data_IF_134748284757
#
_entry.id   IF_134748284757
#
_cell.length_a   1.000
_cell.length_b   1.000
_cell.length_c   1.000
_cell.angle_alpha   90.00
_cell.angle_beta   90.00
_cell.angle_gamma   90.00
#
_symmetry.space_group_name_H-M   'P 1'
#
loop_
_entity.id
_entity.type
_entity.pdbx_description
1 polymer ?
#
# COMPACT_ATOMS: atom_id res chain seq x y z
N UNK A 1 -31.72 -15.11 -6.60
CA UNK A 1 -30.21 -13.85 -6.68
C UNK A 1 -29.87 -14.58 -7.85
N UNK A 2 -28.87 -12.97 -8.49
CA UNK A 2 -28.60 -13.09 -9.94
C UNK A 2 -27.14 -13.28 -9.88
N UNK A 3 -26.65 -14.18 -8.71
CA UNK A 3 -25.16 -14.74 -9.33
C UNK A 3 -25.23 -16.35 -9.82
N UNK A 4 -24.05 -15.91 -10.38
CA UNK A 4 -23.62 -17.68 -11.57
C UNK A 4 -22.44 -17.60 -10.89
N UNK A 5 -22.40 -19.58 -9.96
CA UNK A 5 -21.14 -19.84 -9.77
C UNK A 5 -20.33 -20.79 -10.99
N UNK A 6 -19.49 -19.51 -11.28
CA UNK A 6 -18.33 -20.11 -12.49
C UNK A 6 -17.74 -20.91 -12.00
N UNK A 7 -16.87 -21.02 -11.48
CA UNK A 7 -16.05 -21.95 -10.92
C UNK A 7 -15.75 -21.62 -9.33
N UNK A 8 -15.25 -22.96 -8.80
CA UNK A 8 -14.48 -22.49 -7.39
C UNK A 8 -13.03 -22.17 -7.53
N UNK A 9 -12.53 -21.52 -6.59
CA UNK A 9 -11.16 -20.92 -7.07
C UNK A 9 -10.25 -21.82 -6.26
N UNK A 10 -8.74 -22.04 -6.42
CA UNK A 10 -8.05 -22.69 -5.11
C UNK A 10 -7.85 -22.11 -3.58
N UNK A 11 -8.04 -22.05 -2.76
CA UNK A 11 -7.40 -21.67 -1.63
C UNK A 11 -6.23 -20.86 -1.28
N UNK A 12 -6.22 -20.39 -0.45
CA UNK A 12 -4.64 -19.55 -0.12
C UNK A 12 -3.48 -20.94 0.06
N UNK A 13 -3.98 -21.50 0.58
CA UNK A 13 -3.09 -22.76 1.44
C UNK A 13 -2.69 -23.74 0.02
N UNK A 14 -3.93 -24.03 -0.82
CA UNK A 14 -3.48 -24.65 -2.10
C UNK A 14 -2.45 -23.46 -2.77
N UNK A 15 -2.75 -22.37 -3.39
CA UNK A 15 -1.61 -21.49 -4.16
C UNK A 15 -0.73 -21.04 -3.22
N UNK A 16 -0.13 -21.46 -1.89
CA UNK A 16 0.90 -21.05 -1.39
C UNK A 16 1.61 -22.76 -1.37
N UNK A 17 0.95 -23.53 -1.23
CA UNK A 17 2.17 -25.03 -1.08
C UNK A 17 1.84 -24.94 -2.64
N UNK A 18 1.91 -24.88 -3.88
CA UNK A 18 1.87 -24.31 -4.96
C UNK A 18 3.36 -23.44 -5.59
N UNK A 19 3.08 -22.29 -4.74
CA UNK A 19 4.37 -21.82 -4.92
C UNK A 19 4.67 -21.45 -3.76
N UNK A 20 5.56 -22.02 -2.95
CA UNK A 20 6.10 -22.16 -1.46
C UNK A 20 7.00 -20.97 -1.36
N UNK A 21 7.22 -20.03 -0.70
CA UNK A 21 8.32 -19.33 -0.04
C UNK A 21 9.58 -19.87 -0.06
N UNK A 22 11.41 -19.89 -0.38
CA UNK A 22 11.97 -20.77 0.16
C UNK A 22 12.37 -20.23 1.80
N UNK A 23 12.46 -21.13 2.43
CA UNK A 23 12.73 -20.87 3.29
C UNK A 23 14.06 -19.68 4.06
N UNK A 24 15.25 -19.42 3.28
CA UNK A 24 15.98 -18.58 2.99
C UNK A 24 15.38 -17.15 2.47
N UNK A 25 14.30 -17.23 1.76
CA UNK A 25 13.85 -15.97 1.44
C UNK A 25 12.73 -15.75 2.35
N UNK A 26 11.71 -16.92 3.18
CA UNK A 26 11.64 -15.93 4.01
C UNK A 26 12.21 -15.47 5.73
N UNK A 27 13.49 -15.75 5.60
CA UNK A 27 13.82 -15.49 7.07
C UNK A 27 14.62 -14.26 6.69
N UNK A 28 14.55 -13.84 4.78
CA UNK A 28 14.96 -12.28 4.92
C UNK A 28 14.59 -11.24 4.84
N UNK A 29 12.90 -12.00 4.05
CA UNK A 29 11.98 -11.35 4.59
C UNK A 29 11.32 -10.95 5.94
N UNK A 30 11.63 -11.55 7.06
CA UNK A 30 10.90 -11.34 8.00
C UNK A 30 12.04 -10.34 8.75
N UNK A 31 14.09 -10.31 8.21
CA UNK A 31 14.67 -9.70 8.29
C UNK A 31 14.00 -8.07 8.19
N UNK A 32 14.04 -8.05 6.73
CA UNK A 32 13.26 -6.60 6.46
C UNK A 32 12.02 -6.45 6.95
N UNK A 33 11.13 -7.11 7.42
CA UNK A 33 9.87 -6.66 8.28
C UNK A 33 10.00 -6.37 9.61
N UNK A 34 10.89 -6.38 10.10
CA UNK A 34 11.66 -6.38 11.81
C UNK A 34 12.45 -4.65 11.21
N UNK A 35 13.32 -4.77 10.22
CA UNK A 35 13.83 -3.42 10.01
C UNK A 35 12.59 -1.93 9.92
N UNK A 36 11.47 -2.47 9.29
CA UNK A 36 9.99 -1.91 9.00
C UNK A 36 9.34 -1.20 9.71
N UNK A 37 9.12 -2.80 11.01
CA UNK A 37 8.70 -2.70 12.18
C UNK A 37 9.30 -1.08 13.30
N UNK A 38 10.53 -1.09 12.98
CA UNK A 38 11.25 -0.88 14.11
C UNK A 38 11.44 0.68 13.88
N UNK A 39 11.26 1.09 12.53
CA UNK A 39 10.52 2.51 12.37
C UNK A 39 9.07 2.96 12.47
N UNK A 40 8.32 2.01 12.68
CA UNK A 40 6.99 2.55 13.26
C UNK A 40 6.95 2.45 14.80
N UNK A 41 7.71 1.70 15.29
CA UNK A 41 8.08 1.42 17.10
C UNK A 41 8.72 2.69 17.27
N UNK A 42 9.79 3.29 16.74
CA UNK A 42 10.71 4.31 16.95
C UNK A 42 12.19 4.01 17.23
N UNK A 43 12.62 2.40 17.32
CA UNK A 43 13.63 1.87 17.71
C UNK A 43 14.54 2.09 16.11
N UNK A 44 14.06 3.03 14.88
CA UNK A 44 14.81 2.97 13.88
C UNK A 44 14.68 4.54 13.60
N UNK A 45 15.43 5.33 13.29
CA UNK A 45 15.09 6.98 12.73
C UNK A 45 15.25 6.77 11.27
N UNK A 46 15.24 5.56 10.56
CA UNK A 46 15.37 5.29 9.14
C UNK A 46 13.98 5.95 8.65
N UNK A 47 13.88 6.54 7.74
CA UNK A 47 12.05 7.00 7.23
C UNK A 47 12.00 6.02 5.72
N UNK A 48 10.84 5.70 5.57
CA UNK A 48 10.12 4.97 4.86
C UNK A 48 9.76 5.52 3.27
N UNK A 49 9.99 4.81 2.10
CA UNK A 49 9.56 5.09 1.17
C UNK A 49 9.51 4.29 0.33
N UNK A 50 7.96 4.10 0.22
CA UNK A 50 7.07 3.26 -0.36
C UNK A 50 7.07 3.57 -2.00
N UNK A 51 7.76 3.02 -2.84
CA UNK A 51 7.51 3.70 -4.34
C UNK A 51 7.11 2.61 -5.26
N UNK A 52 6.79 2.67 -5.95
CA UNK A 52 6.42 2.24 -7.79
C UNK A 52 4.88 2.59 -8.11
N UNK A 53 4.83 1.64 -9.27
CA UNK A 53 3.96 1.80 -10.24
C UNK A 53 2.22 2.33 -8.91
N UNK A 54 1.53 2.83 -9.87
CA UNK A 54 0.09 3.46 -9.58
C UNK A 54 -0.51 2.09 -9.51
N UNK A 55 -0.59 1.15 -10.75
CA UNK A 55 -0.96 -0.67 -10.62
C UNK A 55 0.14 -0.81 -11.18
N UNK A 56 0.32 -2.45 -10.64
CA UNK A 56 1.47 -3.28 -11.60
C UNK A 56 0.25 -3.65 -12.27
N UNK A 57 0.89 -3.69 -14.18
CA UNK A 57 0.28 -4.49 -15.16
C UNK A 57 0.92 -5.19 -16.38
N UNK A 58 2.46 -5.51 -16.04
CA UNK A 58 3.50 -6.17 -16.99
C UNK A 58 4.49 -6.38 -15.61
N UNK A 59 4.37 -7.78 -15.33
CA UNK A 59 5.46 -8.50 -14.89
C UNK A 59 6.85 -8.18 -15.16
N UNK A 60 7.04 -8.01 -16.70
CA UNK A 60 8.57 -7.58 -17.19
C UNK A 60 8.98 -6.33 -16.72
N UNK A 61 8.20 -5.64 -16.92
CA UNK A 61 8.33 -3.81 -16.97
C UNK A 61 8.45 -4.16 -15.39
N UNK A 62 7.69 -4.56 -14.62
CA UNK A 62 7.88 -4.38 -13.05
C UNK A 62 9.13 -4.49 -12.08
N UNK A 63 9.32 -5.82 -12.74
CA UNK A 63 10.25 -6.41 -12.44
C UNK A 63 11.74 -5.80 -12.52
N UNK A 64 11.87 -5.77 -14.19
CA UNK A 64 12.77 -4.26 -13.87
C UNK A 64 13.38 -3.10 -13.59
N UNK A 65 11.56 -2.48 -12.92
CA UNK A 65 11.68 -1.10 -12.15
C UNK A 65 12.21 -1.41 -10.95
N UNK A 66 12.18 -2.31 -10.31
CA UNK A 66 12.38 -2.89 -9.09
C UNK A 66 13.77 -3.53 -8.65
N UNK A 67 14.70 -3.98 -10.24
CA UNK A 67 15.91 -3.98 -10.29
C UNK A 67 17.08 -2.34 -9.82
N UNK A 68 16.24 -1.69 -10.78
CA UNK A 68 17.02 -0.16 -10.55
C UNK A 68 16.61 0.19 -9.54
N UNK A 69 15.53 -0.38 -8.92
CA UNK A 69 15.07 0.41 -7.42
C UNK A 69 16.28 -0.26 -6.24
N UNK A 70 16.60 -1.43 -6.35
CA UNK A 70 17.42 -2.18 -5.86
C UNK A 70 19.23 -1.34 -5.16
N UNK A 71 19.35 -0.76 -7.05
CA UNK A 71 20.48 -0.41 -7.06
C UNK A 71 20.60 1.06 -6.57
N UNK A 72 19.56 1.72 -6.55
CA UNK A 72 19.11 3.04 -5.53
C UNK A 72 19.80 2.46 -3.78
N UNK A 73 18.57 1.48 -3.30
CA UNK A 73 18.52 1.19 -2.38
C UNK A 73 20.02 1.12 -1.86
N UNK A 74 21.17 0.49 -2.27
CA UNK A 74 22.39 0.24 -2.09
C UNK A 74 22.83 1.42 -1.51
N UNK A 75 22.49 2.67 -2.19
CA UNK A 75 22.94 4.22 -1.80
C UNK A 75 22.62 4.66 -0.71
N UNK A 76 21.64 4.89 -0.41
CA UNK A 76 21.01 5.21 0.43
C UNK A 76 20.08 4.37 1.60
N UNK A 77 20.38 3.30 1.71
CA UNK A 77 21.17 2.14 2.75
C UNK A 77 20.74 2.77 4.22
N UNK A 78 21.57 3.33 4.41
CA UNK A 78 21.96 4.27 5.80
C UNK A 78 20.78 4.83 6.66
N UNK A 79 19.86 5.47 5.41
CA UNK A 79 19.03 6.50 5.93
C UNK A 79 17.27 6.07 5.29
N UNK A 80 17.37 5.14 4.65
CA UNK A 80 16.13 5.32 3.99
C UNK A 80 15.94 3.57 3.93
N UNK A 81 14.83 3.49 4.06
CA UNK A 81 13.86 1.74 3.79
C UNK A 81 13.17 1.97 2.14
N UNK A 82 13.74 1.57 1.31
CA UNK A 82 12.85 1.69 0.25
C UNK A 82 11.96 0.54 0.06
N UNK A 83 10.44 0.41 -0.36
CA UNK A 83 9.56 -0.98 0.05
C UNK A 83 8.74 -0.64 -1.64
N UNK A 84 9.02 -1.46 -2.31
CA UNK A 84 8.32 -1.47 -4.12
C UNK A 84 6.84 -1.68 -3.62
N UNK A 85 6.09 -0.54 -3.94
CA UNK A 85 5.06 -0.86 -3.98
C UNK A 85 4.08 -1.92 -5.09
N UNK A 86 3.59 -3.01 -5.23
CA UNK A 86 3.67 -3.99 -6.77
C UNK A 86 2.03 -4.28 -5.52
N UNK A 87 1.01 -2.69 -6.35
CA UNK A 87 -0.38 -2.95 -6.27
C UNK A 87 -0.72 -3.63 -7.46
N UNK A 88 -1.07 -5.02 -7.12
CA UNK A 88 -2.27 -6.00 -7.85
C UNK A 88 -3.33 -5.82 -8.26
N UNK A 89 -4.07 -4.59 -7.32
CA UNK A 89 -5.36 -4.64 -7.72
C UNK A 89 -5.90 -3.21 -8.02
N UNK A 90 -6.73 -2.74 -8.74
CA UNK A 90 -6.63 -1.38 -8.77
C UNK A 90 -8.68 -1.04 -8.67
N UNK A 91 -9.05 -0.16 -7.55
CA UNK A 91 -10.15 0.44 -7.16
C UNK A 91 -10.95 0.57 -8.31
N UNK A 92 -12.04 0.87 -9.00
CA UNK A 92 -12.48 1.72 -10.09
C UNK A 92 -14.04 2.13 -9.28
N UNK A 93 -14.40 3.23 -9.15
CA UNK A 93 -15.50 3.63 -8.68
C UNK A 93 -16.83 3.08 -9.57
N UNK A 94 -16.68 3.46 -11.17
CA UNK A 94 -17.59 2.92 -11.71
C UNK A 94 -17.73 1.34 -12.53
N UNK A 95 -16.39 0.68 -12.03
CA UNK A 95 -15.96 -0.27 -12.17
C UNK A 95 -15.96 -0.83 -13.63
N UNK A 96 -15.60 0.59 -14.68
CA UNK A 96 -14.43 0.15 -15.74
C UNK A 96 -13.14 0.98 -15.82
N UNK A 97 -12.20 -0.21 -16.92
CA UNK A 97 -11.07 -0.04 -17.05
C UNK A 97 -10.82 -1.01 -16.40
N UNK A 98 -9.29 -1.37 -16.42
CA UNK A 98 -8.24 -1.94 -15.97
C UNK A 98 -8.62 -2.16 -14.42
N UNK A 99 -8.45 -3.27 -13.73
CA UNK A 99 -9.01 -3.69 -12.64
C UNK A 99 -7.97 -4.36 -11.57
N UNK A 100 -6.60 -4.23 -12.41
CA UNK A 100 -5.32 -4.72 -11.55
C UNK A 100 -5.02 -5.89 -12.05
N UNK A 101 -3.82 -6.61 -11.80
CA UNK A 101 -3.26 -7.67 -12.36
C UNK A 101 -4.12 -9.47 -11.67
N UNK A 102 -4.67 -9.08 -10.69
CA UNK A 102 -5.31 -10.26 -10.42
C UNK A 102 -6.98 -10.32 -10.98
N UNK A 103 -7.01 -9.46 -12.04
CA UNK A 103 -8.32 -9.82 -12.56
C UNK A 103 -8.13 -9.81 -13.99
N UNK A 104 -7.23 -9.24 -14.46
CA UNK A 104 -6.21 -9.19 -15.63
C UNK A 104 -5.09 -9.59 -15.65
N UNK A 105 -4.60 -10.27 -15.76
CA UNK A 105 -3.09 -11.09 -16.21
C UNK A 105 -2.79 -10.39 -17.25
N UNK A 106 -3.54 -10.53 -17.85
CA UNK A 106 -3.28 -9.57 -19.25
C UNK A 106 -3.92 -8.17 -19.33
N UNK A 107 -3.84 -7.09 -19.46
CA UNK A 107 -4.53 -6.14 -19.61
C UNK A 107 -5.73 -5.76 -20.58
N UNK A 108 -5.15 -6.53 -21.78
CA UNK A 108 -6.13 -6.44 -22.96
C UNK A 108 -6.54 -7.62 -23.16
N UNK A 109 -6.64 -8.42 -22.04
CA UNK A 109 -7.25 -9.95 -22.34
C UNK A 109 -8.55 -9.54 -21.39
N UNK A 110 -9.82 -10.89 -21.71
CA UNK A 110 -10.47 -11.19 -20.28
C UNK A 110 -10.89 -11.29 -19.11
N UNK A 111 -10.95 -11.24 -18.34
CA UNK A 111 -10.70 -11.13 -16.82
C UNK A 111 -10.74 -12.87 -16.57
N UNK A 112 -9.84 -13.00 -15.87
CA UNK A 112 -9.04 -14.79 -15.30
C UNK A 112 -8.78 -14.77 -13.86
N UNK A 113 -10.09 -15.00 -13.29
CA UNK A 113 -9.25 -14.62 -11.74
C UNK A 113 -8.05 -15.79 -10.78
N UNK A 114 -8.05 -17.24 -11.31
CA UNK A 114 -7.39 -18.26 -11.79
C UNK A 114 -6.11 -17.67 -11.55
N UNK A 115 -6.01 -17.13 -13.31
CA UNK A 115 -4.32 -16.60 -13.37
C UNK A 115 -3.76 -16.18 -12.65
N UNK A 116 -4.96 -14.66 -12.34
CA UNK A 116 -4.32 -13.32 -11.62
C UNK A 116 -4.02 -14.18 -10.33
N UNK A 117 -4.73 -14.86 -9.60
CA UNK A 117 -4.20 -15.49 -8.11
C UNK A 117 -2.63 -16.04 -8.22
N UNK A 118 -2.44 -16.61 -9.47
CA UNK A 118 -1.16 -17.05 -9.63
C UNK A 118 0.15 -15.86 -9.96
N UNK A 119 -0.50 -14.67 -10.83
CA UNK A 119 0.30 -14.63 -11.18
C UNK A 119 0.58 -12.95 -10.17
N UNK A 120 -0.05 -12.32 -9.13
CA UNK A 120 -0.16 -11.50 -8.52
C UNK A 120 1.09 -12.50 -7.28
N UNK A 121 0.82 -13.82 -6.82
CA UNK A 121 2.09 -14.61 -5.88
C UNK A 121 3.23 -14.36 -6.77
N UNK A 122 3.37 -15.05 -7.87
CA UNK A 122 4.47 -14.75 -8.30
C UNK A 122 5.40 -14.02 -8.71
N UNK A 123 4.72 -12.54 -8.86
CA UNK A 123 5.40 -11.25 -9.13
C UNK A 123 5.87 -10.95 -7.61
N UNK A 124 4.93 -10.87 -6.87
CA UNK A 124 5.39 -10.66 -5.28
C UNK A 124 7.03 -11.69 -4.90
N UNK A 125 6.85 -12.89 -5.01
CA UNK A 125 7.84 -13.66 -4.56
C UNK A 125 9.09 -13.41 -5.20
N UNK A 126 9.06 -13.24 -6.86
CA UNK A 126 9.70 -12.71 -8.08
C UNK A 126 10.46 -11.65 -7.22
N UNK A 127 9.80 -10.40 -6.94
CA UNK A 127 10.35 -8.61 -6.54
C UNK A 127 11.44 -9.01 -5.28
N UNK A 128 11.05 -10.53 -4.11
CA UNK A 128 11.98 -11.02 -3.16
C UNK A 128 12.82 -11.87 -3.29
N UNK A 129 12.69 -12.48 -4.21
CA UNK A 129 13.85 -13.55 -5.22
C UNK A 129 14.77 -12.74 -6.12
N UNK A 130 14.58 -11.91 -7.12
CA UNK A 130 15.62 -11.47 -7.06
C UNK A 130 16.46 -9.76 -6.67
N UNK A 131 15.79 -9.10 -5.88
CA UNK A 131 16.01 -8.21 -5.34
C UNK A 131 16.33 -8.55 -3.75
N UNK A 132 15.80 -9.23 -2.85
CA UNK A 132 16.06 -8.92 -1.56
C UNK A 132 14.95 -7.70 -0.91
N UNK A 133 13.85 -6.99 -1.74
CA UNK A 133 12.60 -6.54 -1.15
C UNK A 133 11.71 -7.09 -0.45
N UNK A 134 11.66 -6.12 0.53
CA UNK A 134 9.66 -6.91 0.92
C UNK A 134 9.10 -6.07 0.04
N UNK A 135 7.88 -5.89 -0.30
CA UNK A 135 6.92 -5.74 -0.96
C UNK A 135 6.03 -4.88 -0.53
N UNK A 136 5.03 -4.04 -0.92
CA UNK A 136 3.59 -3.49 -0.46
C UNK A 136 2.73 -3.24 -1.38
N UNK A 137 1.45 -3.79 -0.98
CA UNK A 137 -0.10 -3.97 -1.73
C UNK A 137 -1.07 -3.36 -1.13
N UNK A 138 -1.98 -3.02 -1.70
CA UNK A 138 -3.11 -2.39 -1.24
C UNK A 138 -4.27 -3.35 -1.08
N UNK A 139 -5.12 -3.70 0.07
CA UNK A 139 -5.74 -4.52 0.25
C UNK A 139 -7.30 -3.73 0.00
N UNK A 140 -7.42 -4.14 -1.26
CA UNK A 140 -8.72 -4.08 -2.08
C UNK A 140 -9.43 -4.25 -1.34
N UNK A 141 -9.40 -6.54 -1.71
CA UNK A 141 -10.51 -7.17 -1.50
C UNK A 141 -9.79 -7.84 -0.19
N UNK A 142 -10.63 -7.80 1.20
CA UNK A 142 -9.74 -8.95 2.26
C UNK A 142 -9.92 -10.35 1.92
N UNK A 143 -10.25 -10.86 1.22
CA UNK A 143 -10.66 -11.96 0.86
C UNK A 143 -9.34 -12.71 0.32
N UNK A 144 -8.57 -11.61 -0.92
CA UNK A 144 -7.24 -11.83 -1.51
C UNK A 144 -5.86 -11.97 -0.78
N UNK A 145 -6.24 -11.17 0.37
CA UNK A 145 -4.51 -10.53 1.36
C UNK A 145 -4.31 -12.03 1.80
N UNK A 146 -4.80 -13.01 1.95
CA UNK A 146 -4.20 -14.12 2.49
C UNK A 146 -3.29 -15.30 1.64
N UNK A 147 -3.72 -14.80 0.16
CA UNK A 147 -2.69 -15.24 -0.77
C UNK A 147 -1.32 -14.72 -0.71
N UNK A 148 -1.42 -13.34 -0.14
CA UNK A 148 0.25 -12.82 -0.69
C UNK A 148 0.88 -12.55 1.12
N UNK A 149 -0.24 -13.29 2.19
CA UNK A 149 0.34 -12.51 3.92
C UNK A 149 1.41 -12.97 3.76
N UNK A 150 2.36 -13.69 3.62
CA UNK A 150 3.53 -14.53 3.46
C UNK A 150 4.63 -13.66 2.73
N UNK A 151 4.20 -13.17 2.03
CA UNK A 151 5.19 -12.48 1.03
C UNK A 151 5.00 -10.39 0.87
N UNK A 152 4.04 -10.08 1.50
CA UNK A 152 3.81 -8.43 1.97
C UNK A 152 4.65 -8.40 3.09
N UNK A 153 4.99 -6.84 3.14
CA UNK A 153 5.56 -6.42 4.65
C UNK A 153 4.80 -5.31 4.82
N UNK A 154 4.41 -4.54 4.06
CA UNK A 154 3.29 -3.37 3.98
C UNK A 154 1.77 -3.41 3.45
N UNK A 155 0.66 -3.26 3.72
CA UNK A 155 -0.57 -3.21 3.40
C UNK A 155 -1.26 -1.70 3.55
N UNK A 156 -1.61 -1.49 2.28
CA UNK A 156 -2.39 -0.01 2.63
C UNK A 156 -3.96 0.04 2.50
N UNK A 157 -4.66 0.26 2.99
CA UNK A 157 -6.16 0.33 3.00
C UNK A 157 -6.51 2.01 1.93
N UNK A 158 -7.23 1.60 1.20
CA UNK A 158 -7.44 2.61 0.41
C UNK A 158 -8.80 3.96 1.00
N UNK A 159 -8.97 4.37 0.14
CA UNK A 159 -9.93 5.75 0.77
C UNK A 159 -11.38 5.36 0.50
N UNK A 160 -11.72 4.99 -0.68
CA UNK A 160 -13.02 3.62 -0.75
C UNK A 160 -12.77 2.69 0.31
N UNK A 161 -12.47 1.80 0.67
CA UNK A 161 -12.27 0.80 1.81
C UNK A 161 -11.94 1.43 3.02
N UNK A 162 -10.98 2.65 3.60
CA UNK A 162 -10.93 2.55 5.17
C UNK A 162 -12.59 2.84 6.42
N UNK A 163 -13.42 3.04 5.13
CA UNK A 163 -14.87 2.92 6.22
C UNK A 163 -15.51 2.27 5.69
N UNK A 164 -15.09 0.85 5.31
CA UNK A 164 -15.23 -1.02 5.38
C UNK A 164 -15.17 -1.38 7.05
N UNK A 165 -16.26 -2.31 7.11
CA UNK A 165 -15.93 -2.43 8.45
C UNK A 165 -15.09 -3.96 8.48
N UNK A 166 -15.28 -5.01 7.39
CA UNK A 166 -14.75 -6.41 7.17
C UNK A 166 -12.89 -5.43 6.85
N UNK A 167 -12.49 -4.52 6.32
CA UNK A 167 -11.72 -4.19 6.13
C UNK A 167 -10.80 -3.68 7.49
N UNK A 168 -11.49 -3.22 8.42
CA UNK A 168 -10.82 -2.73 9.49
C UNK A 168 -10.25 -4.10 10.40
N UNK A 169 -11.64 -4.77 10.52
CA UNK A 169 -11.28 -6.20 11.49
C UNK A 169 -10.42 -7.02 10.53
N UNK A 170 -10.41 -6.95 9.33
CA UNK A 170 -9.18 -8.01 8.77
C UNK A 170 -7.91 -7.49 9.31
N UNK A 171 -7.50 -6.11 8.90
CA UNK A 171 -6.73 -5.19 9.57
C UNK A 171 -6.04 -5.85 10.53
N UNK A 172 -7.10 -5.81 12.10
CA UNK A 172 -6.34 -5.92 13.25
C UNK A 172 -5.68 -7.61 13.33
N UNK A 173 -5.65 -8.21 12.20
CA UNK A 173 -5.34 -9.66 12.45
C UNK A 173 -4.12 -9.69 11.23
N UNK A 174 -3.63 -8.52 10.76
CA UNK A 174 -2.54 -8.68 9.73
C UNK A 174 -1.15 -8.29 10.78
N UNK A 175 -0.15 -9.33 10.71
CA UNK A 175 1.44 -8.68 11.15
C UNK A 175 2.15 -8.25 10.76
N UNK A 176 2.06 -6.97 9.48
CA UNK A 176 2.62 -6.36 9.40
C UNK A 176 2.03 -4.78 9.19
N UNK A 177 2.59 -4.00 9.27
CA UNK A 177 2.44 -2.39 9.09
C UNK A 177 1.21 -2.39 8.32
N UNK A 178 -0.27 -1.55 8.67
CA UNK A 178 -1.30 -1.37 8.13
C UNK A 178 -1.27 0.06 7.67
N UNK A 179 -1.07 0.53 6.68
CA UNK A 179 -1.74 2.24 6.68
C UNK A 179 -2.90 2.62 5.98
N UNK A 180 -4.22 3.02 6.83
CA UNK A 180 -5.25 3.84 6.74
C UNK A 180 -5.08 5.11 5.83
N UNK A 181 -5.39 4.75 4.56
CA UNK A 181 -5.36 6.23 4.14
C UNK A 181 -7.24 6.97 4.68
N UNK A 182 -6.87 8.74 4.70
CA UNK A 182 -8.14 9.76 4.67
C UNK A 182 -9.07 8.65 3.42
N UNK A 183 -10.88 9.12 3.90
CA UNK A 183 -11.10 8.68 2.83
C UNK A 183 -11.40 9.80 2.06
N UNK A 184 -11.79 9.76 1.00
CA UNK A 184 -11.79 10.90 -0.32
C UNK A 184 -12.67 12.30 0.59
N UNK A 185 -12.87 12.35 1.04
CA UNK A 185 -13.48 13.33 1.50
C UNK A 185 -12.61 14.37 2.58
N UNK A 186 -11.78 13.52 3.10
CA UNK A 186 -10.96 14.24 4.14
C UNK A 186 -11.06 14.35 4.93
N UNK A 187 -12.25 13.44 5.79
CA UNK A 187 -12.61 13.15 7.19
C UNK A 187 -11.02 12.40 7.99
N UNK A 188 -10.75 13.03 9.16
CA UNK A 188 -9.79 12.57 9.70
C UNK A 188 -10.37 11.61 10.76
N UNK A 189 -11.27 12.12 11.34
CA UNK A 189 -12.32 11.14 12.29
C UNK A 189 -12.13 9.73 12.13
N UNK A 190 -12.77 9.33 10.73
CA UNK A 190 -12.65 8.67 9.62
C UNK A 190 -11.90 7.27 9.53
N UNK A 191 -10.72 8.29 9.17
CA UNK A 191 -9.14 7.48 9.08
C UNK A 191 -9.06 6.83 10.76
N UNK A 192 -8.96 8.01 11.98
CA UNK A 192 -8.25 7.31 13.04
C UNK A 192 -9.32 6.23 13.69
N UNK A 193 -10.55 6.62 13.63
CA UNK A 193 -11.36 5.50 13.96
C UNK A 193 -11.23 3.77 13.13
N UNK A 194 -10.62 4.24 12.36
CA UNK A 194 -10.32 3.04 11.35
C UNK A 194 -8.52 2.42 11.94
N UNK A 195 -8.16 3.25 12.40
CA UNK A 195 -6.85 2.94 13.00
C UNK A 195 -7.06 1.98 14.23
N UNK A 196 -7.47 3.12 15.00
CA UNK A 196 -8.12 2.48 16.34
C UNK A 196 -8.98 1.01 16.08
N UNK A 197 -10.48 0.96 15.63
CA UNK A 197 -10.86 -0.57 15.32
C UNK A 197 -9.36 -1.33 14.78
N UNK A 198 -8.58 -1.06 13.61
CA UNK A 198 -7.34 -2.65 13.69
C UNK A 198 -6.81 -2.58 14.92
N UNK A 199 -6.57 -1.59 15.90
CA UNK A 199 -5.29 -1.81 16.60
C UNK A 199 -6.05 -2.20 18.09
N UNK A 200 -7.32 -2.67 17.78
CA UNK A 200 -7.98 -4.00 19.01
C UNK A 200 -8.54 -4.52 18.06
N UNK A 201 -8.70 -6.39 18.98
CA UNK A 201 -8.93 -7.44 18.68
C UNK A 201 -10.18 -7.45 18.85
N UNK A 202 -10.66 -8.54 17.69
CA UNK A 202 -12.40 -8.37 17.59
C UNK A 202 -12.29 -10.26 17.14
N UNK A 203 -13.60 -10.66 17.07
CA UNK A 203 -14.17 -11.71 16.69
C UNK A 203 -15.19 -11.46 15.95
N UNK A 204 -14.69 -12.28 14.66
CA UNK A 204 -15.54 -12.40 13.74
C UNK A 204 -15.63 -13.02 12.66
N UNK A 205 -16.49 -13.18 11.69
CA UNK A 205 -16.81 -14.36 10.24
C UNK A 205 -15.13 -13.70 8.88
N UNK A 206 -14.74 -14.89 8.79
CA UNK A 206 -13.31 -14.59 7.97
C UNK A 206 -13.15 -15.75 6.78
N UNK A 207 -13.55 -16.02 5.56
CA UNK A 207 -13.60 -17.05 4.75
C UNK A 207 -14.32 -18.43 5.62
N UNK A 208 -15.31 -18.19 5.83
CA UNK A 208 -16.13 -19.49 6.49
C UNK A 208 -15.81 -19.90 7.87
N UNK A 209 -14.46 -19.18 8.61
CA UNK A 209 -14.05 -19.84 9.60
C UNK A 209 -14.46 -18.27 10.78
N UNK A 210 -15.05 -18.67 12.13
CA UNK A 210 -14.95 -17.83 13.35
C UNK A 210 -13.57 -17.66 13.30
N UNK A 211 -13.10 -16.39 13.45
CA UNK A 211 -11.96 -16.03 13.26
C UNK A 211 -11.53 -14.87 14.75
N UNK A 212 -10.51 -14.77 15.74
CA UNK A 212 -10.16 -13.76 16.84
C UNK A 212 -9.08 -13.33 16.21
N UNK A 213 -8.76 -12.19 16.25
CA UNK A 213 -7.65 -10.75 15.81
C UNK A 213 -6.86 -10.85 17.56
N UNK A 214 -5.80 -10.40 17.35
CA UNK A 214 -4.86 -9.40 18.43
C UNK A 214 -5.36 -8.19 18.10
N UNK A 215 -5.28 -7.46 17.25
CA UNK A 215 -4.94 -5.92 17.01
C UNK A 215 -3.53 -5.76 16.49
N UNK A 216 -3.65 -4.86 15.46
CA UNK A 216 -2.22 -4.55 15.35
C UNK A 216 -1.77 -3.43 15.51
N UNK A 217 -0.60 -3.19 16.30
CA UNK A 217 -0.58 -2.15 16.78
C UNK A 217 0.64 -0.92 15.97
N UNK A 218 1.13 -2.03 15.15
CA UNK A 218 1.54 -0.98 13.54
C UNK A 218 0.52 -0.25 12.64
N UNK A 219 -0.78 -0.41 12.90
CA UNK A 219 -1.67 0.40 12.12
C UNK A 219 -1.54 2.01 12.41
N UNK A 220 -0.95 2.41 11.17
CA UNK A 220 -0.72 3.93 11.00
C UNK A 220 -2.08 4.26 10.12
N UNK A 221 -1.74 6.06 10.10
CA UNK A 221 -2.63 6.75 9.20
C UNK A 221 -1.57 6.60 7.63
N UNK A 222 -2.81 7.53 6.98
CA UNK A 222 -2.10 7.66 5.82
C UNK A 222 -2.38 8.96 5.12
N UNK A 223 -2.21 10.37 5.07
CA UNK A 223 -2.71 11.32 4.45
C UNK A 223 -2.72 11.65 2.64
N UNK A 224 -3.75 11.41 2.02
CA UNK A 224 -3.38 11.27 0.70
C UNK A 224 -4.04 12.65 -0.07
N UNK A 225 -4.80 13.66 0.68
CA UNK A 225 -5.60 14.59 -0.08
C UNK A 225 -6.85 14.22 0.81
N UNK A 226 -7.67 15.65 0.09
CA UNK A 226 -9.02 15.34 0.14
C UNK A 226 -9.82 16.08 -1.43
N UNK A 227 -11.04 15.76 -1.53
CA UNK A 227 -11.85 16.19 -2.83
C UNK A 227 -13.51 17.05 -1.91
N UNK A 228 -13.60 18.28 -2.06
CA UNK A 228 -14.41 18.75 -1.46
C UNK A 228 -15.65 18.69 -2.21
N UNK A 229 -16.98 19.41 -1.65
CA UNK A 229 -18.00 19.29 -2.75
C UNK A 229 -18.33 19.86 -3.92
N UNK A 230 -17.23 20.60 -4.31
CA UNK A 230 -16.96 21.30 -5.55
C UNK A 230 -15.96 20.45 -6.49
N UNK A 231 -15.93 19.22 -6.27
CA UNK A 231 -14.67 18.79 -6.94
C UNK A 231 -12.83 19.20 -6.97
N UNK A 232 -12.69 20.46 -5.57
CA UNK A 232 -11.70 20.62 -5.65
C UNK A 232 -11.23 19.78 -5.17
N UNK A 233 -9.34 19.31 -5.08
CA UNK A 233 -8.46 18.58 -4.35
C UNK A 233 -7.95 19.66 -3.41
N UNK A 234 -7.83 19.36 -2.42
CA UNK A 234 -7.42 19.65 -0.93
C UNK A 234 -5.90 19.07 -0.54
N UNK A 235 -5.13 19.42 -0.71
CA UNK A 235 -3.89 18.98 -0.25
C UNK A 235 -4.06 18.82 1.68
N UNK A 236 -3.46 17.82 2.32
CA UNK A 236 -3.56 17.72 3.70
C UNK A 236 -2.00 17.13 4.46
N UNK A 237 -1.12 17.80 3.43
CA UNK A 237 0.32 17.38 3.98
C UNK A 237 1.13 18.98 4.92
N UNK A 238 0.75 19.74 4.56
CA UNK A 238 1.40 20.63 4.89
C UNK A 238 1.30 21.05 6.67
N UNK A 239 2.45 21.97 7.47
CA UNK A 239 3.42 21.46 8.56
C UNK A 239 1.75 21.77 9.83
N UNK A 240 0.84 22.53 9.29
CA UNK A 240 -0.76 22.39 10.07
C UNK A 240 -1.25 21.51 10.02
N UNK A 241 -1.67 20.58 9.25
CA UNK A 241 -2.06 19.36 8.68
C UNK A 241 -1.81 18.30 9.70
N UNK A 242 -0.03 18.04 9.47
CA UNK A 242 0.78 17.28 10.43
C UNK A 242 0.41 17.44 11.99
N UNK A 243 0.23 18.30 12.38
CA UNK A 243 0.08 19.08 13.48
C UNK A 243 -1.29 18.40 14.14
N UNK A 244 -2.01 19.13 13.76
CA UNK A 244 -3.51 18.61 13.46
C UNK A 244 -4.05 17.38 13.91
N UNK A 245 -3.54 16.32 13.03
CA UNK A 245 -3.46 14.68 12.70
C UNK A 245 -2.89 14.64 14.03
N UNK A 246 -1.67 15.21 14.43
CA UNK A 246 -0.36 14.43 15.71
C UNK A 246 -1.68 14.68 16.82
N UNK A 247 -2.34 15.63 17.03
CA UNK A 247 -2.53 16.30 18.08
C UNK A 247 -4.37 15.49 18.62
N UNK A 248 -4.92 15.05 16.92
CA UNK A 248 -5.94 14.42 16.78
C UNK A 248 -5.51 12.79 17.67
N UNK A 249 -4.65 12.69 16.81
CA UNK A 249 -3.89 11.36 17.08
C UNK A 249 -3.99 10.92 19.37
N UNK A 250 -2.95 11.91 19.14
CA UNK A 250 -2.41 11.89 20.96
C UNK A 250 -3.80 11.72 21.35
N UNK A 251 -4.78 12.46 21.38
CA UNK A 251 -5.83 12.25 22.27
C UNK A 251 -6.74 11.21 22.20
N UNK A 252 -6.06 10.05 21.75
CA UNK A 252 -6.99 8.69 21.57
C UNK A 252 -6.22 7.98 22.27
N UNK A 253 -6.34 6.89 22.68
CA UNK A 253 -5.76 5.66 23.14
C UNK A 253 -5.44 4.89 22.23
N UNK A 254 -4.36 5.55 21.27
CA UNK A 254 -3.56 5.08 19.62
C UNK A 254 -2.00 4.20 20.02
N UNK A 255 -1.84 3.68 19.71
CA UNK A 255 0.27 2.88 19.86
C UNK A 255 0.51 3.20 18.74
N UNK A 256 1.61 3.65 19.07
CA UNK A 256 2.98 3.86 17.72
C UNK A 256 2.40 5.07 16.76
N UNK A 257 1.70 6.47 17.53
CA UNK A 257 1.93 7.19 15.97
C UNK A 257 2.75 7.51 15.36
N UNK A 258 1.93 7.01 14.04
CA UNK A 258 2.65 7.30 12.88
C UNK A 258 1.81 7.48 11.69
N UNK A 259 2.40 8.33 10.58
CA UNK A 259 1.68 8.96 9.80
C UNK A 259 2.90 8.38 8.24
N UNK A 260 2.17 8.07 7.11
CA UNK A 260 2.65 7.67 6.05
C UNK A 260 1.91 9.43 4.93
N UNK A 261 2.96 10.04 4.28
CA UNK A 261 2.20 10.93 3.20
C UNK A 261 2.28 10.26 1.51
N UNK A 262 1.23 10.56 1.05
CA UNK A 262 1.21 9.70 -0.14
C UNK A 262 1.67 11.32 -0.98
N UNK A 263 2.28 11.27 -1.38
CA UNK A 263 2.91 12.45 -2.23
C UNK A 263 1.60 12.84 -3.66
N UNK A 264 1.11 11.42 -3.93
CA UNK A 264 0.00 12.17 -5.21
C UNK A 264 -1.38 11.84 -5.13
N UNK A 265 -2.36 11.38 -5.79
CA UNK A 265 -3.38 11.65 -5.46
C UNK A 265 -3.87 12.90 -5.05
N UNK A 266 -4.70 13.29 -3.99
CA UNK A 266 -5.73 14.64 -4.32
C UNK A 266 -3.83 15.69 -3.27
N UNK A 267 -3.10 15.04 -2.95
CA UNK A 267 -2.17 16.11 -2.41
C UNK A 267 -1.23 16.87 -3.77
N UNK A 268 -1.22 16.32 -4.89
CA UNK A 268 -0.81 16.70 -6.11
C UNK A 268 -1.44 17.15 -7.16
N UNK A 269 -2.75 16.81 -6.86
CA UNK A 269 -4.07 16.80 -8.03
C UNK A 269 -3.71 16.20 -9.05
N UNK A 270 -3.37 15.06 -8.49
CA UNK A 270 -2.70 13.68 -9.56
C UNK A 270 -1.76 14.52 -10.69
N UNK A 271 -0.93 15.78 -10.44
CA UNK A 271 0.31 16.11 -11.04
C UNK A 271 1.60 15.60 -10.58
N UNK A 272 2.05 14.16 -11.29
CA UNK A 272 3.13 13.08 -10.91
C UNK A 272 3.74 14.46 -10.57
N UNK A 273 4.42 15.04 -11.26
CA UNK A 273 5.61 15.70 -11.05
C UNK A 273 5.91 17.03 -9.82
N UNK A 274 4.83 17.17 -8.95
CA UNK A 274 4.32 17.71 -8.07
C UNK A 274 4.90 16.47 -6.58
N UNK A 275 4.93 15.91 -6.86
CA UNK A 275 4.98 14.84 -5.95
C UNK A 275 6.81 15.01 -5.52
N UNK A 276 7.54 15.38 -6.18
CA UNK A 276 9.30 16.13 -5.58
C UNK A 276 8.63 17.26 -4.64
N UNK A 277 8.26 18.19 -4.96
CA UNK A 277 8.65 19.32 -4.33
C UNK A 277 7.13 19.11 -3.19
N UNK A 278 6.30 17.99 -3.16
CA UNK A 278 5.45 17.36 -1.52
C UNK A 278 6.63 16.87 -0.74
N UNK A 279 7.32 15.74 -0.72
CA UNK A 279 8.56 15.00 -0.74
C UNK A 279 9.15 15.95 0.60
N UNK A 280 9.72 17.18 -0.55
CA UNK A 280 10.61 18.53 -0.28
C UNK A 280 9.98 18.98 0.68
N UNK A 281 8.57 19.43 0.99
CA UNK A 281 7.76 20.43 1.80
C UNK A 281 8.00 19.65 2.92
N UNK A 282 7.42 18.38 3.07
CA UNK A 282 7.12 17.09 3.87
C UNK A 282 8.36 16.92 5.04
N UNK A 283 9.51 16.38 4.08
CA UNK A 283 10.94 17.17 4.90
C UNK A 283 11.76 18.22 5.47
N UNK A 284 11.39 18.89 5.00
CA UNK A 284 11.47 20.26 5.86
C UNK A 284 10.57 20.67 6.66
N UNK A 285 9.30 19.83 6.94
CA UNK A 285 8.40 19.94 8.36
C UNK A 285 8.76 18.91 9.39
N UNK A 286 9.36 17.64 8.80
CA UNK A 286 10.52 16.99 10.06
C UNK A 286 11.95 17.28 10.20
N UNK A 287 12.33 18.46 9.46
CA UNK A 287 13.59 19.35 10.05
C UNK A 287 13.05 19.98 11.01
N UNK A 288 12.26 20.73 10.76
CA UNK A 288 11.43 22.18 11.52
C UNK A 288 11.31 21.81 12.82
N UNK A 289 10.20 20.71 13.10
CA UNK A 289 10.19 19.80 14.48
C UNK A 289 10.16 18.51 14.82
N UNK A 290 10.73 18.23 15.62
CA UNK A 290 10.86 16.91 16.35
C UNK A 290 9.81 16.05 16.30
N UNK A 291 8.56 17.00 16.72
CA UNK A 291 7.41 15.89 17.04
C UNK A 291 6.98 15.62 15.30
N UNK A 292 6.84 16.77 14.66
CA UNK A 292 6.93 16.08 13.50
C UNK A 292 7.60 14.64 13.05
N UNK A 293 8.91 14.59 13.12
CA UNK A 293 10.01 14.13 12.34
C UNK A 293 9.75 12.72 13.27
N UNK A 294 8.74 12.42 14.29
CA UNK A 294 8.83 10.86 15.03
C UNK A 294 7.67 11.00 14.69
N UNK A 295 6.68 11.85 14.28
CA UNK A 295 5.21 11.00 13.87
C UNK A 295 5.17 10.57 12.18
N UNK A 296 5.81 11.40 11.03
CA UNK A 296 5.81 10.65 9.58
C UNK A 296 7.03 10.11 9.59
N UNK A 297 6.50 8.99 9.30
CA UNK A 297 7.70 7.93 9.29
C UNK A 297 7.91 7.87 7.95
N UNK A 298 7.10 8.76 6.74
CA UNK A 298 7.91 8.19 5.44
C UNK A 298 6.69 8.80 4.39
N UNK A 299 6.90 8.38 3.15
CA UNK A 299 6.61 9.08 1.85
C UNK A 299 5.87 7.83 1.35
N UNK A 300 4.59 8.41 0.22
CA UNK A 300 4.35 6.50 -0.34
C UNK A 300 4.46 7.85 -2.31
N UNK A 301 4.90 7.49 -2.59
CA UNK A 301 5.32 7.70 -4.06
C UNK A 301 4.94 6.77 -5.09
N UNK A 302 3.74 7.82 -6.80
CA UNK A 302 3.39 6.69 -7.49
C UNK A 302 4.93 7.08 -8.97
N UNK A 303 6.12 6.01 -8.94
CA UNK A 303 6.67 5.75 -9.87
C UNK A 303 6.69 4.98 -10.83
N UNK A 304 6.96 4.86 -11.73
CA UNK A 304 7.61 3.85 -13.14
C UNK A 304 8.61 4.28 -13.84
N UNK A 305 9.17 3.42 -15.06
CA UNK A 305 10.21 3.57 -15.60
C UNK A 305 10.13 4.68 -16.62
N UNK A 306 8.75 4.95 -17.39
CA UNK A 306 8.48 5.77 -18.33
C UNK A 306 7.57 6.73 -17.55
N UNK A 307 7.84 7.97 -17.47
CA UNK A 307 6.99 9.44 -16.68
C UNK A 307 5.58 9.75 -17.80
N UNK A 308 4.26 9.84 -16.45
CA UNK A 308 3.25 9.91 -16.99
C UNK A 308 2.24 8.51 -16.89
N UNK A 309 1.44 8.86 -17.66
CA UNK A 309 0.36 7.22 -18.52
C UNK A 309 0.11 7.31 -19.47
N UNK A 310 -0.52 5.91 -20.03
CA UNK A 310 -0.75 5.55 -21.41
C UNK A 310 -2.42 4.72 -21.36
N UNK A 311 -2.97 4.55 -22.56
CA UNK A 311 -4.22 4.06 -22.27
C UNK A 311 -3.56 2.68 -22.73
N UNK A 312 -4.68 1.59 -22.28
CA UNK A 312 -4.20 0.09 -22.99
C UNK A 312 -3.96 -0.24 -23.87
N UNK A 313 -3.34 -0.71 -24.35
CA UNK A 313 -3.14 -1.07 -25.67
C UNK A 313 -1.99 0.05 -26.76
N UNK A 314 -1.22 0.94 -25.84
CA UNK A 314 -0.53 1.82 -26.20
C UNK A 314 0.86 1.33 -26.23
N UNK A 315 1.37 0.11 -25.40
CA UNK A 315 2.35 -0.61 -25.29
C UNK A 315 4.11 0.18 -24.99
N UNK A 316 3.77 1.29 -24.96
CA UNK A 316 5.05 2.01 -24.17
C UNK A 316 5.49 1.03 -22.94
N UNK A 317 6.43 0.48 -22.86
CA UNK A 317 7.34 -0.30 -22.04
C UNK A 317 7.63 0.38 -20.74
N UNK A 318 7.03 0.25 -19.40
CA UNK A 318 7.47 0.59 -18.54
C UNK A 318 6.16 1.59 -18.13
N UNK A 319 5.81 2.72 -18.63
CA UNK A 319 4.49 3.17 -18.53
C UNK A 319 2.96 2.98 -17.81
N UNK A 320 2.58 3.67 -16.83
CA UNK A 320 1.67 3.55 -15.92
C UNK A 320 0.29 3.57 -17.19
N UNK A 321 -0.58 2.32 -17.03
CA UNK A 321 -2.00 2.61 -17.82
C UNK A 321 -3.05 2.75 -17.11
N UNK A 322 -2.68 3.14 -15.44
CA UNK A 322 -3.69 3.73 -14.35
C UNK A 322 -3.63 5.41 -14.59
N UNK A 323 -3.57 5.44 -13.26
CA UNK A 323 -2.74 7.12 -12.64
C UNK A 323 -1.22 7.33 -12.79
N UNK A 324 -0.89 8.73 -13.47
CA UNK A 324 0.70 9.17 -14.35
C UNK A 324 1.26 9.17 -13.03
N UNK A 325 2.62 8.53 -13.36
CA UNK A 325 3.63 8.39 -12.31
C UNK A 325 4.84 9.18 -12.41
N UNK A 326 5.74 9.76 -11.64
CA UNK A 326 7.29 9.71 -12.08
C UNK A 326 7.81 8.90 -12.77
N UNK A 327 8.76 9.48 -13.40
CA UNK A 327 9.85 8.54 -14.45
C UNK A 327 11.09 8.30 -13.48
#
# INVERSE_FOLDING_TARGET
>A
MGFEYVSKLPTPDEIRAQFPLAPELAAEKARKDAAIRDVFTGDSDKFLVIIGPCSADREDAVIDYVNRLAKVQEKVKDKLILVPRIYTNKPRTTGDGYKGLLHQPNPEGKPNLYQGLIAIRKLHMRVIEETGFSTADEMLYPENLTYLSDVMSYVAVGARSVENQQHRLVASGIDVPVGMKNPTSGALSVMLNAVHAAQHGHEFIYRSWEVKTQGNPLTHTILRGAVNKHDQCLPNYHYEDLKLLLDLYNERDLKNPACIIDANHSNSNKKYMEQIRIVKEVLHSRRHSDDIRNFVKGVMIESYIEPGNQKVGEHIYGKSITDPCLG
#
